data_IF_902230995864
#
_entry.id   IF_902230995864
#
_cell.length_a   1.000
_cell.length_b   1.000
_cell.length_c   1.000
_cell.angle_alpha   90.00
_cell.angle_beta   90.00
_cell.angle_gamma   90.00
#
_symmetry.space_group_name_H-M   'P 1'
#
loop_
_entity.id
_entity.type
_entity.pdbx_description
1 polymer ?
#
# COMPACT_ATOMS: atom_id res chain seq x y z
N UNK A 1 -10.17 -29.10 -19.72
CA UNK A 1 -9.05 -28.97 -18.93
C UNK A 1 -8.41 -27.49 -18.33
N UNK A 2 -9.17 -26.74 -17.71
CA UNK A 2 -9.16 -25.38 -17.56
C UNK A 2 -7.83 -25.08 -17.02
N UNK A 3 -7.24 -24.00 -17.86
CA UNK A 3 -5.67 -23.97 -17.56
C UNK A 3 -6.30 -22.67 -16.32
N UNK A 4 -5.09 -22.88 -14.95
CA UNK A 4 -5.07 -22.11 -13.99
C UNK A 4 -4.09 -21.54 -15.10
N UNK A 5 -4.78 -20.21 -15.25
CA UNK A 5 -3.83 -18.86 -15.57
C UNK A 5 -3.03 -18.90 -14.28
N UNK A 6 -2.03 -19.14 -14.20
CA UNK A 6 -0.78 -18.35 -13.04
C UNK A 6 -0.90 -17.11 -12.87
N UNK A 7 -1.55 -16.22 -11.64
CA UNK A 7 -1.76 -14.90 -11.81
C UNK A 7 -0.43 -14.59 -11.66
N UNK A 8 -0.19 -13.63 -12.51
CA UNK A 8 1.23 -13.13 -11.96
C UNK A 8 1.19 -12.42 -10.82
N UNK A 9 1.99 -12.77 -9.85
CA UNK A 9 2.70 -12.25 -8.78
C UNK A 9 3.97 -11.76 -8.09
N UNK A 10 3.62 -10.43 -7.71
CA UNK A 10 4.94 -9.49 -7.14
C UNK A 10 4.71 -9.46 -6.02
N UNK A 11 5.71 -9.99 -5.23
CA UNK A 11 5.86 -10.39 -3.47
C UNK A 11 5.12 -10.94 -3.44
N UNK A 12 3.76 -12.08 -3.73
CA UNK A 12 3.09 -12.70 -3.59
C UNK A 12 2.02 -11.79 -3.43
N UNK A 13 1.86 -10.50 -4.15
CA UNK A 13 0.69 -9.83 -4.10
C UNK A 13 0.21 -10.23 -5.79
N UNK A 14 -1.66 -10.79 -6.19
CA UNK A 14 -1.85 -10.91 -7.36
C UNK A 14 -1.58 -9.76 -7.84
N UNK A 15 -1.13 -9.49 -9.44
CA UNK A 15 -1.11 -8.05 -10.18
C UNK A 15 -2.25 -7.55 -10.41
N UNK A 16 -3.59 -8.58 -10.27
CA UNK A 16 -5.10 -8.25 -10.16
C UNK A 16 -5.39 -7.55 -9.69
N UNK A 17 -5.18 -7.47 -8.29
CA UNK A 17 -4.86 -6.80 -7.12
C UNK A 17 -4.12 -5.05 -7.61
N UNK A 18 -3.68 -4.80 -8.00
CA UNK A 18 -3.06 -3.84 -8.26
C UNK A 18 -4.32 -2.72 -8.86
N UNK A 19 -4.50 -4.09 -10.16
CA UNK A 19 -5.12 -3.15 -11.51
C UNK A 19 -6.72 -2.98 -9.91
N UNK A 20 -7.24 -3.78 -9.43
CA UNK A 20 -8.70 -3.42 -8.87
C UNK A 20 -8.80 -2.19 -7.58
N UNK A 21 -7.40 -2.05 -7.05
CA UNK A 21 -7.35 -0.62 -6.18
C UNK A 21 -6.90 0.24 -7.03
N UNK A 22 -6.59 0.32 -7.91
CA UNK A 22 -6.18 1.44 -8.77
C UNK A 22 -7.63 1.74 -9.37
N UNK A 23 -8.69 1.19 -9.71
CA UNK A 23 -10.00 1.28 -10.23
C UNK A 23 -10.77 1.94 -8.72
N UNK A 24 -10.49 1.95 -7.68
CA UNK A 24 -10.94 2.40 -6.59
C UNK A 24 -10.81 3.81 -6.18
N UNK A 25 -9.42 4.17 -6.68
CA UNK A 25 -8.54 5.46 -5.91
C UNK A 25 -7.95 5.84 -7.09
N UNK A 26 -8.56 7.20 -7.31
CA UNK A 26 -8.60 8.27 -8.20
C UNK A 26 -7.02 9.06 -7.79
N UNK A 27 -6.14 8.78 -6.50
CA UNK A 27 -5.41 9.93 -6.00
C UNK A 27 -4.24 8.78 -5.68
N UNK A 28 -2.90 9.21 -5.55
CA UNK A 28 -1.88 8.46 -5.38
C UNK A 28 -2.33 8.03 -3.70
N UNK A 29 -1.66 6.72 -3.57
CA UNK A 29 -2.37 6.21 -2.23
C UNK A 29 -1.48 5.13 -1.62
N UNK A 30 -1.07 4.91 -0.89
CA UNK A 30 -0.36 3.78 -0.16
C UNK A 30 -1.21 3.10 0.41
N UNK A 31 -1.55 1.93 0.36
CA UNK A 31 -2.35 0.25 0.56
C UNK A 31 -1.26 -0.93 1.51
N UNK A 32 -2.30 -1.72 2.13
CA UNK A 32 -1.22 -2.36 2.93
C UNK A 32 -2.18 -3.88 3.03
N UNK A 33 -1.20 -4.73 2.61
CA UNK A 33 -1.59 -6.05 2.39
C UNK A 33 -1.02 -7.11 3.30
N UNK A 34 -1.92 -7.14 4.46
CA UNK A 34 -1.72 -7.73 5.26
C UNK A 34 -1.22 -9.40 5.90
N UNK A 35 -1.93 -9.98 4.62
CA UNK A 35 -1.70 -11.85 4.63
C UNK A 35 0.09 -11.80 4.24
N UNK A 36 0.49 -10.78 3.25
CA UNK A 36 2.10 -10.61 2.86
C UNK A 36 2.97 -9.69 3.54
N UNK A 37 2.30 -8.68 4.45
CA UNK A 37 2.82 -8.00 5.18
C UNK A 37 3.72 -6.96 4.01
N UNK A 38 2.98 -7.32 3.12
CA UNK A 38 3.25 -6.08 2.08
C UNK A 38 2.64 -4.79 1.81
N UNK A 39 3.59 -3.65 1.52
CA UNK A 39 2.51 -2.57 0.82
C UNK A 39 2.28 -2.28 -0.94
N UNK A 40 1.63 -1.71 -1.11
CA UNK A 40 1.68 -1.42 -2.50
C UNK A 40 1.45 0.62 -2.54
N UNK A 41 2.21 0.91 -3.75
CA UNK A 41 2.05 2.29 -3.56
C UNK A 41 1.24 2.52 -4.95
N UNK A 42 0.58 3.38 -5.01
CA UNK A 42 -0.62 3.83 -6.22
C UNK A 42 -0.03 4.66 -6.56
N UNK A 43 0.31 4.77 -8.18
CA UNK A 43 0.73 6.31 -8.43
C UNK A 43 -0.35 6.80 -9.25
N UNK A 44 -1.35 7.27 -9.00
CA UNK A 44 -2.57 7.86 -10.13
C UNK A 44 -3.06 6.94 -10.93
N UNK A 45 -3.61 7.35 -12.00
CA UNK A 45 -4.38 6.47 -13.21
C UNK A 45 -3.83 5.29 -13.79
N UNK A 46 -2.22 5.35 -13.40
CA UNK A 46 -1.39 4.87 -14.54
C UNK A 46 -0.71 3.47 -13.97
N UNK A 47 -0.07 3.43 -12.91
CA UNK A 47 0.47 2.12 -12.78
C UNK A 47 0.65 2.40 -10.94
N UNK A 48 0.34 1.08 -10.31
CA UNK A 48 0.35 0.17 -8.97
C UNK A 48 1.41 -0.43 -8.92
N UNK A 49 2.26 -0.43 -8.58
CA UNK A 49 3.48 -1.27 -7.49
C UNK A 49 3.37 -1.91 -6.35
N UNK A 50 4.19 -2.91 -6.63
CA UNK A 50 4.35 -3.68 -4.84
C UNK A 50 5.45 -3.47 -4.45
N UNK A 51 5.62 -2.75 -3.35
CA UNK A 51 6.46 -2.35 -2.35
C UNK A 51 6.89 -3.59 -1.43
N UNK A 52 8.20 -4.07 -1.69
CA UNK A 52 8.64 -5.26 -0.91
C UNK A 52 10.08 -5.29 -0.05
N UNK A 53 10.71 -5.78 0.58
CA UNK A 53 11.65 -5.50 1.55
C UNK A 53 11.38 -4.36 1.96
N UNK A 54 12.53 -3.63 2.20
CA UNK A 54 12.75 -1.72 2.78
C UNK A 54 11.65 -1.22 3.20
N UNK A 55 10.92 -1.16 2.26
CA UNK A 55 9.60 -0.09 2.19
C UNK A 55 8.52 -0.86 2.89
N UNK A 56 8.15 -2.16 3.33
CA UNK A 56 7.38 -2.81 3.64
C UNK A 56 7.69 -2.41 4.95
N UNK A 57 8.47 -2.57 5.22
CA UNK A 57 9.13 -3.12 6.98
C UNK A 57 8.70 -1.87 7.12
N UNK A 58 8.86 -0.33 6.62
CA UNK A 58 8.63 1.15 6.99
C UNK A 58 7.69 1.28 7.25
N UNK A 59 6.51 1.09 6.20
CA UNK A 59 5.26 0.31 6.40
C UNK A 59 4.47 0.07 7.77
N UNK A 60 4.84 -0.97 7.71
CA UNK A 60 4.38 -1.24 8.96
C UNK A 60 5.16 -0.71 10.34
N UNK A 61 6.26 -0.17 9.74
CA UNK A 61 6.86 0.67 11.21
C UNK A 61 5.43 1.55 11.45
N UNK A 62 5.52 2.46 10.51
CA UNK A 62 4.29 3.70 10.79
C UNK A 62 3.05 3.49 11.13
N UNK A 63 2.75 1.88 10.73
CA UNK A 63 1.59 1.42 11.28
C UNK A 63 1.77 1.04 12.85
N UNK A 64 2.97 0.45 13.48
CA UNK A 64 2.72 0.12 15.08
C UNK A 64 3.14 1.50 15.56
N UNK A 65 3.47 2.41 15.22
CA UNK A 65 4.07 3.34 15.62
C UNK A 65 2.39 4.34 15.93
N UNK A 66 1.18 3.92 15.04
CA UNK A 66 -0.04 4.64 14.64
C UNK A 66 0.50 5.93 14.27
N UNK A 67 1.35 6.24 13.06
CA UNK A 67 1.55 7.31 12.13
C UNK A 67 0.42 7.14 11.30
N UNK A 68 0.47 5.89 10.50
CA UNK A 68 -0.83 5.79 9.68
C UNK A 68 -1.87 4.73 9.65
N UNK A 69 -2.83 4.82 9.61
CA UNK A 69 -4.23 3.47 10.24
C UNK A 69 -4.74 2.81 8.72
N UNK A 70 -5.01 1.57 8.84
CA UNK A 70 -6.32 1.15 8.05
C UNK A 70 -7.20 2.23 8.00
N UNK A 71 -8.03 2.49 7.02
CA UNK A 71 -9.08 3.02 6.63
C UNK A 71 -9.59 1.81 5.42
N UNK A 72 -9.93 2.83 4.40
CA UNK A 72 -10.94 1.99 3.74
C UNK A 72 -10.60 0.16 3.20
N UNK A 73 -11.48 -0.75 3.62
CA UNK A 73 -10.87 -2.02 3.39
C UNK A 73 -11.41 -2.61 2.03
N UNK A 74 -10.49 -3.26 0.96
CA UNK A 74 -10.95 -3.37 -0.25
C UNK A 74 -10.33 -4.83 -0.07
N UNK A 75 -11.64 -5.68 -0.51
CA UNK A 75 -11.34 -7.36 -0.46
C UNK A 75 -11.65 -7.69 -2.00
N UNK A 76 -10.54 -8.50 -2.50
CA UNK A 76 -10.78 -9.31 -3.89
C UNK A 76 -10.49 -10.55 -3.30
N UNK A 77 -10.42 -11.78 -4.39
CA UNK A 77 -10.69 -13.13 -4.73
C UNK A 77 -9.78 -13.44 -6.12
N UNK A 78 -8.77 -13.93 -5.40
CA UNK A 78 -7.74 -14.30 -6.56
C UNK A 78 -7.88 -15.62 -6.76
N UNK A 79 -7.94 -16.37 -7.31
CA UNK A 79 -8.38 -17.87 -7.83
C UNK A 79 -9.03 -18.34 -6.48
N UNK A 80 -9.01 -19.08 -5.90
CA UNK A 80 -9.47 -19.79 -4.50
C UNK A 80 -9.23 -18.99 -3.07
N UNK A 81 -8.17 -17.72 -3.41
CA UNK A 81 -7.57 -17.38 -2.27
C UNK A 81 -9.13 -15.90 -2.16
N UNK A 82 -9.06 -15.81 -1.04
CA UNK A 82 -9.15 -14.45 -0.43
C UNK A 82 -8.73 -13.58 0.26
N UNK A 83 -8.04 -12.13 -0.82
CA UNK A 83 -7.62 -11.31 -0.22
C UNK A 83 -7.89 -9.74 0.06
N UNK A 84 -7.70 -9.25 1.65
CA UNK A 84 -7.18 -7.94 2.26
C UNK A 84 -6.58 -6.66 1.87
N UNK A 85 -6.85 -6.01 1.03
CA UNK A 85 -6.16 -4.46 1.39
C UNK A 85 -6.78 -3.23 2.00
N UNK A 86 -5.84 -3.01 2.64
CA UNK A 86 -6.61 -1.21 3.14
C UNK A 86 -5.97 -0.66 2.75
N UNK A 87 -6.49 0.73 2.23
CA UNK A 87 -5.84 1.89 1.97
C UNK A 87 -5.42 2.63 3.48
N UNK A 88 -4.23 3.24 3.00
CA UNK A 88 -3.55 3.69 4.62
C UNK A 88 -4.06 5.11 4.86
N UNK A 89 -4.36 5.57 5.57
CA UNK A 89 -4.58 7.21 6.15
C UNK A 89 -3.53 7.44 7.22
N UNK A 90 -2.80 8.95 6.98
CA UNK A 90 -2.21 9.69 7.95
C UNK A 90 -3.32 9.91 9.15
N UNK A 91 -2.75 9.63 10.25
CA UNK A 91 -2.81 9.71 11.56
C UNK A 91 -2.69 11.15 11.75
N UNK A 92 -3.83 12.13 12.90
CA UNK A 92 -2.99 13.07 13.04
C UNK A 92 -1.31 13.13 13.79
N UNK A 93 -0.84 12.24 14.63
CA UNK A 93 0.59 12.25 15.11
C UNK A 93 1.22 12.36 13.67
N UNK A 94 0.70 11.17 12.55
CA UNK A 94 1.83 11.09 11.32
C UNK A 94 1.69 12.31 10.64
N UNK A 95 0.76 13.24 10.62
CA UNK A 95 0.30 14.71 9.69
C UNK A 95 1.38 15.71 10.76
N UNK A 96 1.90 15.79 12.07
CA UNK A 96 2.18 16.16 12.74
C UNK A 96 3.68 15.68 12.57
N UNK A 97 4.02 14.48 12.09
CA UNK A 97 5.29 14.01 12.35
C UNK A 97 5.93 14.51 10.67
N UNK A 98 5.17 14.04 9.64
CA UNK A 98 5.56 14.33 8.53
C UNK A 98 5.35 15.61 8.51
N UNK A 99 5.02 17.05 8.66
CA UNK A 99 4.79 18.34 8.77
C UNK A 99 6.73 18.82 9.25
N UNK A 100 6.81 18.08 10.54
CA UNK A 100 8.47 18.61 11.08
C UNK A 100 9.25 18.18 10.69
N UNK A 101 9.63 16.92 9.85
CA UNK A 101 10.58 16.06 8.69
C UNK A 101 10.84 17.38 7.82
N UNK A 102 9.67 17.64 7.58
CA UNK A 102 9.24 18.57 5.76
C UNK A 102 10.02 19.75 5.76
N UNK A 103 9.68 20.28 7.27
CA UNK A 103 10.49 21.43 7.50
C UNK A 103 12.00 21.31 7.78
N UNK A 104 12.69 20.33 8.50
CA UNK A 104 13.54 19.92 9.12
C UNK A 104 14.33 19.80 7.26
N UNK A 105 14.09 19.16 6.43
CA UNK A 105 14.75 18.42 5.41
C UNK A 105 14.92 19.87 4.26
N UNK A 106 13.53 20.83 4.43
CA UNK A 106 13.91 22.08 3.35
C UNK A 106 14.26 23.42 4.39
N UNK A 107 15.35 22.69 5.49
CA UNK A 107 16.42 23.73 6.02
C UNK A 107 17.70 23.17 6.08
N UNK A 108 17.91 22.22 6.15
CA UNK A 108 18.88 21.60 5.60
C UNK A 108 19.71 21.88 4.43
N UNK A 109 18.27 22.17 3.05
CA UNK A 109 18.97 22.30 1.73
C UNK A 109 18.50 24.29 1.84
N UNK A 110 19.40 24.33 2.85
CA UNK A 110 19.39 26.25 2.37
C UNK A 110 20.84 26.40 2.92
#
# INVERSE_FOLDING_TARGET
MTATQDAATVHGIPEELAAKVLDEVADEVWAWVPSTRSALRIEGIMRAFTVGGDQGAAVQTLLEHHLVTEGTALRFQAGREDYRCALLELTDSGREVHRRLFFLARKEAR
#
